data_IF_202153556522
#
_entry.id   IF_202153556522
#
_cell.length_a   1.000
_cell.length_b   1.000
_cell.length_c   1.000
_cell.angle_alpha   90.00
_cell.angle_beta   90.00
_cell.angle_gamma   90.00
#
_symmetry.space_group_name_H-M   'P 1'
#
loop_
_entity.id
_entity.type
_entity.pdbx_description
1 polymer ?
#
# COMPACT_ATOMS: atom_id res chain seq x y z
N UNK A 1 -11.33 -3.99 22.89
CA UNK A 1 -10.49 -3.19 22.12
C UNK A 1 -9.57 -4.02 21.11
N UNK A 2 -9.48 -4.37 20.27
CA UNK A 2 -8.74 -4.99 19.60
C UNK A 2 -7.40 -3.99 19.13
N UNK A 3 -6.53 -4.45 19.43
CA UNK A 3 -5.23 -4.01 18.75
C UNK A 3 -5.37 -3.45 17.25
N UNK A 4 -4.57 -2.52 16.67
CA UNK A 4 -4.54 -2.33 14.85
C UNK A 4 -3.85 -3.53 14.53
N UNK A 5 -2.69 -3.90 15.48
CA UNK A 5 -1.42 -4.71 15.10
C UNK A 5 -2.19 -6.05 15.26
N UNK A 6 -2.70 -6.48 16.02
CA UNK A 6 -3.78 -7.49 15.92
C UNK A 6 -4.82 -7.57 14.47
N UNK A 7 -5.34 -6.70 14.19
CA UNK A 7 -6.44 -6.83 12.77
C UNK A 7 -5.34 -7.20 11.78
N UNK A 8 -4.04 -6.05 11.45
CA UNK A 8 -3.16 -6.43 10.41
C UNK A 8 -2.85 -7.81 10.61
N UNK A 9 -2.40 -8.50 11.31
CA UNK A 9 -2.19 -10.27 11.50
C UNK A 9 -2.73 -10.91 10.97
N UNK A 10 -4.42 -10.63 11.65
CA UNK A 10 -5.41 -11.53 11.08
C UNK A 10 -5.56 -11.66 9.26
N UNK A 11 -5.31 -10.43 8.68
CA UNK A 11 -5.81 -10.23 7.16
C UNK A 11 -4.30 -10.55 6.62
N UNK A 12 -3.32 -9.66 6.89
CA UNK A 12 -2.19 -10.35 6.53
C UNK A 12 -1.28 -11.26 6.95
N UNK A 13 -1.53 -12.37 7.57
CA UNK A 13 -0.54 -12.89 8.26
C UNK A 13 0.24 -12.96 9.14
N UNK A 14 1.13 -13.20 10.14
CA UNK A 14 1.95 -12.95 10.98
C UNK A 14 3.33 -12.51 10.41
N UNK A 15 4.08 -11.60 10.62
CA UNK A 15 5.31 -11.58 10.13
C UNK A 15 6.45 -12.70 10.11
N UNK A 16 7.40 -12.54 9.22
CA UNK A 16 8.14 -13.64 8.94
C UNK A 16 9.62 -13.24 9.72
N UNK A 17 9.38 -11.82 9.83
CA UNK A 17 10.64 -11.34 10.35
C UNK A 17 10.34 -10.12 10.29
N UNK A 18 10.88 -9.27 11.55
CA UNK A 18 10.78 -7.61 12.04
C UNK A 18 11.99 -7.12 11.86
N UNK A 19 12.57 -6.23 11.44
CA UNK A 19 13.66 -5.71 11.99
C UNK A 19 13.69 -3.97 11.82
N UNK A 20 14.83 -3.41 12.37
CA UNK A 20 14.90 -1.80 12.56
C UNK A 20 15.47 -1.57 11.41
N UNK A 21 14.74 -0.66 10.79
CA UNK A 21 15.45 -0.23 9.39
C UNK A 21 16.64 1.11 9.59
N UNK A 22 18.11 0.45 8.87
CA UNK A 22 18.71 2.17 9.23
C UNK A 22 18.40 3.49 8.41
N UNK A 23 17.96 4.25 9.31
CA UNK A 23 17.18 5.42 8.52
C UNK A 23 18.56 6.26 8.17
N UNK A 24 19.66 6.19 8.10
CA UNK A 24 20.68 6.80 7.02
C UNK A 24 20.79 6.38 6.23
N UNK A 25 20.14 5.03 5.91
CA UNK A 25 19.96 4.21 4.21
C UNK A 25 18.79 4.98 3.67
N UNK A 26 17.40 4.60 4.91
CA UNK A 26 16.69 4.75 4.08
C UNK A 26 15.51 6.19 3.84
N UNK A 27 15.36 6.04 2.41
CA UNK A 27 14.80 7.32 2.01
C UNK A 27 13.55 7.31 1.95
N UNK A 28 12.57 6.81 2.79
CA UNK A 28 10.86 6.22 2.91
C UNK A 28 10.99 5.69 4.08
N UNK A 29 10.11 6.37 4.68
CA UNK A 29 9.20 6.37 5.75
C UNK A 29 7.79 7.15 6.41
N UNK A 30 6.62 6.39 6.43
CA UNK A 30 5.53 7.06 6.43
C UNK A 30 5.43 7.68 7.82
N UNK A 31 5.91 7.01 9.38
CA UNK A 31 6.21 7.92 10.03
C UNK A 31 7.46 8.90 10.64
N UNK A 32 8.19 8.48 9.64
CA UNK A 32 9.27 9.69 9.87
C UNK A 32 10.06 9.27 11.57
N UNK A 33 10.04 8.78 12.07
CA UNK A 33 10.43 8.48 13.66
C UNK A 33 10.82 7.20 13.46
N UNK A 34 11.30 6.40 14.94
CA UNK A 34 12.12 5.22 14.38
C UNK A 34 11.09 4.04 14.58
N UNK A 35 10.28 3.95 14.11
CA UNK A 35 10.07 2.90 13.22
C UNK A 35 11.00 1.15 13.08
N UNK A 36 9.78 0.16 13.48
CA UNK A 36 10.15 -1.42 12.86
C UNK A 36 9.41 -1.88 11.63
N UNK A 37 10.10 -2.33 10.73
CA UNK A 37 9.49 -2.80 9.36
C UNK A 37 9.40 -4.13 9.72
N UNK A 38 7.67 -4.93 9.32
CA UNK A 38 7.86 -6.15 9.35
C UNK A 38 7.15 -6.88 7.84
N UNK A 39 7.37 -7.83 7.35
CA UNK A 39 7.38 -8.43 6.67
C UNK A 39 6.49 -9.85 6.20
N UNK A 40 5.83 -10.43 5.30
CA UNK A 40 4.68 -11.03 5.29
C UNK A 40 5.09 -11.62 4.08
N UNK A 41 4.96 -12.95 3.60
CA UNK A 41 5.24 -13.32 2.54
C UNK A 41 4.26 -12.35 1.07
N UNK A 42 3.00 -11.54 1.23
CA UNK A 42 2.55 -10.43 0.86
C UNK A 42 2.22 -9.24 1.37
N UNK A 43 3.26 -8.60 2.17
CA UNK A 43 3.31 -7.55 2.42
C UNK A 43 4.57 -6.71 2.96
N UNK A 44 4.74 -5.61 3.16
CA UNK A 44 6.06 -4.80 4.00
C UNK A 44 5.11 -3.70 4.99
N UNK A 45 5.28 -3.90 6.07
CA UNK A 45 4.31 -2.67 6.84
C UNK A 45 5.88 -1.59 7.57
N UNK A 46 5.32 -0.64 8.23
CA UNK A 46 6.11 -0.01 9.02
C UNK A 46 5.17 -0.16 10.50
N UNK A 47 5.69 -0.41 11.45
CA UNK A 47 5.35 -0.62 12.80
C UNK A 47 5.95 0.64 13.90
N UNK A 48 4.70 1.47 13.86
CA UNK A 48 5.00 2.37 15.35
C UNK A 48 3.88 2.32 16.53
N UNK A 49 4.38 2.03 17.83
CA UNK A 49 3.69 1.29 18.83
C UNK A 49 2.70 0.35 18.31
N UNK A 50 1.60 0.79 18.55
CA UNK A 50 0.32 0.02 18.21
C UNK A 50 -0.48 0.39 16.37
N UNK A 51 0.20 1.13 15.89
CA UNK A 51 0.25 1.26 14.39
C UNK A 51 0.61 0.28 13.91
N UNK A 52 0.23 0.20 12.50
CA UNK A 52 0.91 -0.57 11.32
C UNK A 52 0.32 0.11 9.93
N UNK A 53 1.17 0.35 9.41
CA UNK A 53 1.09 1.04 8.12
C UNK A 53 1.58 0.18 7.03
N UNK A 54 1.00 -0.46 5.75
CA UNK A 54 1.05 -1.27 5.21
C UNK A 54 2.00 -0.51 3.98
N UNK A 55 3.34 -0.54 3.74
CA UNK A 55 4.02 0.20 2.46
C UNK A 55 3.75 -1.12 1.30
N UNK A 56 3.85 -1.82 0.98
CA UNK A 56 3.48 -2.49 0.24
C UNK A 56 2.64 -3.74 0.54
N UNK A 57 1.98 -4.06 -0.84
CA UNK A 57 1.11 -5.41 -0.61
C UNK A 57 0.43 -5.85 -1.77
N UNK A 58 1.03 -7.16 -1.98
CA UNK A 58 0.85 -8.14 -3.22
C UNK A 58 -0.60 -8.88 -3.47
N UNK A 59 -1.50 -7.82 -3.88
CA UNK A 59 -2.84 -8.61 -3.98
C UNK A 59 -2.99 -10.06 -4.47
N UNK A 60 -2.09 -10.18 -5.31
CA UNK A 60 -2.10 -11.51 -6.10
C UNK A 60 -1.73 -12.67 -5.04
N UNK A 61 -0.97 -12.24 -4.19
CA UNK A 61 -0.62 -13.32 -2.97
C UNK A 61 -1.92 -13.43 -1.97
N UNK A 62 -3.02 -12.95 -2.62
CA UNK A 62 -4.48 -12.88 -0.99
C UNK A 62 -4.21 -12.14 -0.50
N UNK A 63 -5.42 -11.78 0.45
CA UNK A 63 -5.39 -10.73 1.00
C UNK A 63 -6.09 -9.37 0.83
N UNK A 64 -6.32 -8.28 0.96
CA UNK A 64 -6.59 -7.02 0.85
C UNK A 64 -6.76 -5.90 2.06
N UNK A 65 -7.32 -4.55 0.96
CA UNK A 65 -7.41 -3.24 2.46
C UNK A 65 -9.15 -3.28 2.25
N UNK A 66 -9.72 -2.91 3.30
CA UNK A 66 -11.13 -2.54 3.42
C UNK A 66 -11.17 -1.21 4.55
N UNK A 67 -11.65 -0.57 3.89
CA UNK A 67 -11.93 0.86 5.30
C UNK A 67 -13.59 1.56 4.71
N UNK A 68 -14.12 1.77 5.93
CA UNK A 68 -15.08 2.67 4.96
C UNK A 68 -16.55 2.07 3.92
N UNK A 69 -16.24 0.71 3.61
CA UNK A 69 -16.95 -0.09 2.91
C UNK A 69 -15.96 -0.38 1.17
N UNK A 70 -14.94 0.50 1.36
CA UNK A 70 -13.89 0.53 0.46
C UNK A 70 -13.39 -0.56 0.22
N UNK A 71 -13.39 -1.62 -0.52
CA UNK A 71 -12.35 -3.27 -0.48
C UNK A 71 -11.38 -2.98 -1.72
N UNK A 72 -10.26 -2.92 -1.69
CA UNK A 72 -8.95 -3.30 -2.78
C UNK A 72 -8.39 -4.53 -2.41
N UNK A 73 -9.06 -5.60 -3.19
CA UNK A 73 -8.10 -6.90 -3.60
C UNK A 73 -8.10 -6.99 -5.21
N UNK A 74 -7.30 -8.53 -5.23
CA UNK A 74 -7.03 -8.86 -6.67
C UNK A 74 -8.24 -8.76 -7.33
N UNK A 75 -9.80 -8.30 -6.93
CA UNK A 75 -11.08 -8.31 -8.01
C UNK A 75 -11.36 -6.63 -8.16
N UNK A 76 -10.70 -5.89 -7.70
CA UNK A 76 -11.09 -4.84 -7.63
C UNK A 76 -10.53 -4.31 -9.09
N UNK A 77 -11.10 -3.36 -9.64
CA UNK A 77 -11.11 -3.05 -10.68
C UNK A 77 -10.97 -1.39 -11.22
N UNK A 78 -10.70 -0.90 -12.58
CA UNK A 78 -10.31 0.73 -12.48
C UNK A 78 -12.00 1.24 -11.95
N UNK A 79 -13.15 0.35 -12.89
CA UNK A 79 -14.37 0.62 -12.82
C UNK A 79 -14.97 0.87 -11.32
N UNK A 80 -14.02 -0.07 -10.61
CA UNK A 80 -15.11 0.23 -9.19
C UNK A 80 -14.45 1.15 -8.50
N UNK A 81 -12.97 1.42 -8.66
CA UNK A 81 -12.00 2.43 -8.08
C UNK A 81 -12.72 3.58 -8.56
N UNK A 82 -13.15 4.01 -10.03
CA UNK A 82 -13.27 5.24 -10.35
C UNK A 82 -14.66 6.05 -9.42
N UNK A 83 -15.67 4.49 -9.49
CA UNK A 83 -17.28 4.85 -8.59
C UNK A 83 -16.50 5.96 -7.29
N UNK A 84 -15.59 5.18 -6.62
CA UNK A 84 -15.09 5.92 -5.41
C UNK A 84 -13.98 6.94 -5.33
N UNK A 85 -13.18 7.07 -6.70
CA UNK A 85 -12.21 8.10 -6.80
C UNK A 85 -11.75 8.77 -8.16
N UNK A 86 -13.32 8.88 -8.93
CA UNK A 86 -12.98 9.59 -9.80
C UNK A 86 -12.13 10.17 -10.41
N UNK A 87 -11.78 11.61 -10.22
CA UNK A 87 -10.49 12.27 -10.14
C UNK A 87 -8.89 11.47 -10.26
N UNK A 88 -9.14 10.56 -9.54
CA UNK A 88 -7.93 9.84 -9.05
C UNK A 88 -7.60 8.96 -10.69
N UNK A 89 -8.77 7.66 -10.80
CA UNK A 89 -8.98 7.46 -12.44
C UNK A 89 -8.82 7.63 -13.16
N UNK A 90 -9.47 9.36 -13.35
CA UNK A 90 -9.03 9.79 -14.75
C UNK A 90 -7.71 10.47 -14.68
N UNK A 91 -6.68 10.37 -13.99
CA UNK A 91 -5.66 11.13 -13.75
C UNK A 91 -4.25 9.72 -13.75
N UNK A 92 -4.98 8.71 -14.13
CA UNK A 92 -4.50 7.28 -13.70
C UNK A 92 -2.62 7.20 -15.20
N UNK A 93 -1.86 6.77 -15.14
CA UNK A 93 -0.58 7.05 -15.64
C UNK A 93 -0.79 5.01 -16.25
N UNK A 94 0.49 5.29 -17.19
CA UNK A 94 0.91 3.97 -17.49
C UNK A 94 2.31 3.82 -17.14
N UNK A 95 2.86 2.56 -16.61
CA UNK A 95 4.16 2.60 -16.21
C UNK A 95 4.77 1.62 -16.09
N UNK A 96 6.46 1.57 -16.32
CA UNK A 96 6.94 0.36 -16.24
C UNK A 96 7.19 -0.40 -15.17
N UNK A 97 7.21 -1.26 -14.45
CA UNK A 97 7.50 -1.92 -12.90
C UNK A 97 8.37 -2.96 -13.51
N UNK A 98 9.20 -2.66 -13.03
CA UNK A 98 10.49 -4.46 -12.75
C UNK A 98 9.95 -5.36 -12.27
N UNK A 99 9.20 -5.63 -12.04
CA UNK A 99 8.31 -7.45 -11.88
C UNK A 99 7.08 -7.31 -12.60
N UNK A 100 6.10 -6.87 -12.66
CA UNK A 100 5.15 -6.69 -13.28
C UNK A 100 5.46 -6.07 -14.50
N UNK A 101 5.87 -5.71 -15.28
CA UNK A 101 6.11 -4.90 -16.73
C UNK A 101 5.55 -3.98 -16.19
N UNK A 102 4.86 -3.56 -17.81
CA UNK A 102 3.67 -2.78 -17.96
C UNK A 102 2.33 -2.36 -17.16
N UNK A 103 1.93 -1.61 -16.69
CA UNK A 103 0.97 -1.39 -15.26
C UNK A 103 0.71 -0.15 -15.44
N UNK A 104 -1.03 0.09 -15.40
CA UNK A 104 -1.73 0.99 -15.52
C UNK A 104 -1.53 1.60 -13.92
N UNK A 105 -1.07 2.73 -13.22
CA UNK A 105 -0.91 3.38 -12.32
C UNK A 105 -2.05 4.34 -11.56
N UNK A 106 -2.85 3.88 -10.52
CA UNK A 106 -3.72 4.95 -10.07
C UNK A 106 -3.32 5.62 -8.68
N UNK A 107 -2.61 6.86 -8.60
CA UNK A 107 -2.34 7.74 -7.35
C UNK A 107 -3.65 7.73 -6.56
N UNK A 108 -2.99 7.97 -4.75
CA UNK A 108 -4.09 8.11 -4.33
C UNK A 108 -3.74 9.29 -2.60
N UNK A 109 -3.86 10.59 -3.07
CA UNK A 109 -2.93 11.32 -2.16
C UNK A 109 -3.12 10.71 -0.41
N UNK A 110 -2.02 10.76 0.22
CA UNK A 110 -2.35 10.57 2.03
C UNK A 110 -2.69 11.78 2.14
N UNK A 111 -2.71 12.93 2.08
CA UNK A 111 -2.87 14.37 2.49
C UNK A 111 -3.12 14.95 1.22
N UNK A 112 -4.21 16.56 1.97
CA UNK A 112 -4.06 17.29 0.71
C UNK A 112 -2.47 18.25 0.49
N UNK A 113 -2.74 18.89 -0.87
CA UNK A 113 -1.03 19.87 -0.94
C UNK A 113 -0.85 20.10 -0.01
N UNK A 114 0.57 20.88 -0.14
CA UNK A 114 1.79 20.30 -1.02
C UNK A 114 2.03 18.60 -0.29
N UNK A 115 1.67 17.88 -0.62
CA UNK A 115 2.35 16.06 -0.25
C UNK A 115 2.79 15.61 -1.29
N UNK A 116 3.87 15.40 -1.81
CA UNK A 116 4.27 14.05 -2.79
C UNK A 116 3.91 12.97 -2.41
N UNK A 117 3.40 12.54 -1.28
CA UNK A 117 3.14 11.28 -0.83
C UNK A 117 1.99 10.72 -1.36
N UNK A 118 1.89 9.68 -1.87
CA UNK A 118 0.60 8.90 -1.87
C UNK A 118 0.76 7.51 -2.21
N UNK A 119 -0.85 6.77 -2.04
CA UNK A 119 -0.72 5.45 -2.37
C UNK A 119 -0.66 5.36 -3.69
N UNK A 120 -0.09 3.87 -4.56
CA UNK A 120 -0.08 3.54 -5.83
C UNK A 120 -0.60 2.46 -5.75
N UNK A 121 -1.81 2.59 -6.62
CA UNK A 121 -2.57 1.59 -6.77
C UNK A 121 -2.31 0.92 -8.32
N UNK A 122 -1.41 -0.64 -8.46
CA UNK A 122 -0.97 -0.76 -9.91
C UNK A 122 -2.04 -1.54 -9.98
N UNK A 123 -2.10 -1.43 -11.21
CA UNK A 123 -3.32 -2.34 -12.25
C UNK A 123 -2.93 -3.24 -13.29
N UNK A 124 -3.11 -4.20 -13.62
CA UNK A 124 -2.39 -5.08 -14.76
C UNK A 124 -3.46 -6.19 -15.29
N UNK A 125 -3.90 -5.76 -16.38
CA UNK A 125 -5.22 -6.03 -17.29
C UNK A 125 -6.55 -5.98 -16.45
N UNK A 126 -6.70 -4.51 -16.38
CA UNK A 126 -7.50 -3.90 -15.93
C UNK A 126 -8.09 -4.43 -14.17
N UNK A 127 -7.26 -5.59 -13.89
CA UNK A 127 -7.34 -5.81 -11.99
C UNK A 127 -6.19 -5.22 -11.21
N UNK A 128 -6.43 -5.01 -9.99
CA UNK A 128 -5.45 -4.62 -8.69
C UNK A 128 -4.47 -5.66 -8.61
N UNK A 129 -3.38 -5.11 -8.39
CA UNK A 129 -2.26 -6.29 -8.52
C UNK A 129 -1.41 -6.05 -7.45
N UNK A 130 -1.44 -4.49 -7.04
CA UNK A 130 -0.09 -4.71 -6.14
C UNK A 130 -0.49 -2.89 -5.37
N UNK A 131 -0.48 -2.80 -3.95
CA UNK A 131 -0.98 -1.26 -3.37
C UNK A 131 0.90 -0.93 -2.81
N UNK A 132 1.42 0.46 -3.27
CA UNK A 132 2.46 0.23 -2.56
C UNK A 132 2.22 2.18 -1.98
N UNK A 133 2.64 2.18 -0.88
CA UNK A 133 3.27 3.30 -0.39
C UNK A 133 4.85 4.26 -1.33
N UNK A 134 4.15 4.97 -1.51
CA UNK A 134 5.02 6.41 -2.50
C UNK A 134 5.45 7.31 -1.57
N UNK A 135 6.72 7.85 -1.47
CA UNK A 135 7.53 9.50 -1.01
C UNK A 135 8.10 9.77 -1.87
N UNK A 136 8.74 10.71 -2.25
CA UNK A 136 9.66 10.64 -2.56
C UNK A 136 11.45 11.06 -2.21
N UNK A 137 12.20 10.73 -2.85
CA UNK A 137 13.58 10.49 -1.51
C UNK A 137 14.25 12.17 -1.87
#
# INVERSE_FOLDING_TARGET
>A
MQSQLQAAWRELGSPDSVVTPDLDNECTSFFSLSFQRAYTPKAALELYGDTAVVTSLDVRKGGGLQAGGLRLDRTTTLAELGRAFPRAVSRQSTEQDDVLGEVQMVSLDVAPPPTDDHWRLLFKDGRLVRIDYFMPC
#
